data_IF_823578428714
#
_entry.id   IF_823578428714
#
_cell.length_a   1.000
_cell.length_b   1.000
_cell.length_c   1.000
_cell.angle_alpha   90.00
_cell.angle_beta   90.00
_cell.angle_gamma   90.00
#
_symmetry.space_group_name_H-M   'P 1'
#
loop_
_entity.id
_entity.type
_entity.pdbx_description
1 polymer ?
#
# COMPACT_ATOMS: atom_id res chain seq x y z
N UNK A 1 16.39 22.81 4.87
CA UNK A 1 15.94 21.31 5.42
C UNK A 1 14.38 20.92 4.37
N UNK A 2 14.13 20.20 4.16
CA UNK A 2 12.61 19.94 3.93
C UNK A 2 11.98 19.59 4.88
N UNK A 3 10.82 20.74 5.39
CA UNK A 3 9.90 20.35 6.74
C UNK A 3 8.90 19.68 6.65
N UNK A 4 8.90 18.20 6.40
CA UNK A 4 7.78 17.27 6.66
C UNK A 4 6.44 17.90 7.10
N UNK A 5 5.27 17.27 6.56
CA UNK A 5 4.32 17.75 7.75
C UNK A 5 3.70 16.53 8.36
N UNK A 6 3.52 16.33 9.61
CA UNK A 6 2.79 15.51 10.10
C UNK A 6 1.47 14.53 9.28
N UNK A 7 0.93 16.25 8.56
CA UNK A 7 -0.44 15.47 7.89
C UNK A 7 -0.08 14.75 6.29
N UNK A 8 1.04 14.96 6.07
CA UNK A 8 1.77 13.82 5.06
C UNK A 8 1.73 12.58 5.39
N UNK A 9 2.12 12.07 6.61
CA UNK A 9 2.43 11.08 7.30
C UNK A 9 0.70 10.21 7.86
N UNK A 10 0.17 10.99 7.89
CA UNK A 10 -1.82 10.95 8.09
C UNK A 10 -2.34 10.20 6.49
N UNK A 11 -1.46 11.21 5.97
CA UNK A 11 -2.52 10.74 4.48
C UNK A 11 -1.77 9.19 4.11
N UNK A 12 -0.20 9.18 3.83
CA UNK A 12 0.46 8.44 3.48
C UNK A 12 -0.14 6.94 4.25
N UNK A 13 -0.53 7.09 5.46
CA UNK A 13 -0.93 5.96 6.07
C UNK A 13 -1.95 5.35 5.56
N UNK A 14 -3.08 6.35 5.71
CA UNK A 14 -4.44 6.40 5.13
C UNK A 14 -4.80 5.83 3.54
N UNK A 15 -3.68 6.16 2.46
CA UNK A 15 -3.77 5.91 1.69
C UNK A 15 -3.02 4.33 1.29
N UNK A 16 -2.56 3.73 2.21
CA UNK A 16 -1.68 2.68 2.59
C UNK A 16 -2.78 1.51 2.75
N UNK A 17 -3.06 1.99 3.76
CA UNK A 17 -4.38 1.53 4.34
C UNK A 17 -5.56 0.67 3.49
N UNK A 18 -6.30 1.77 2.57
CA UNK A 18 -6.98 1.70 1.75
C UNK A 18 -6.74 0.85 0.33
N UNK A 19 -4.92 0.81 -0.08
CA UNK A 19 -4.72 -0.14 -0.77
C UNK A 19 -4.43 -1.58 -0.26
N UNK A 20 -4.05 -1.61 0.63
CA UNK A 20 -3.94 -2.89 1.40
C UNK A 20 -5.15 -3.76 1.84
N UNK A 21 -6.05 -3.08 1.83
CA UNK A 21 -7.13 -3.73 2.38
C UNK A 21 -8.22 -4.22 1.01
N UNK A 22 -7.66 -3.40 0.11
CA UNK A 22 -8.34 -3.93 -1.60
C UNK A 22 -7.35 -5.10 -1.79
N UNK A 23 -6.25 -4.70 -1.98
CA UNK A 23 -5.41 -5.91 -2.48
C UNK A 23 -5.55 -7.53 -1.69
N UNK A 24 -5.68 -7.78 -0.66
CA UNK A 24 -5.93 -8.69 0.53
C UNK A 24 -7.68 -9.05 0.10
N UNK A 25 -8.93 -8.07 0.31
CA UNK A 25 -9.88 -8.57 -0.55
C UNK A 25 -9.39 -9.21 -1.84
N UNK A 26 -8.94 -8.81 -2.86
CA UNK A 26 -8.99 -8.89 -4.37
C UNK A 26 -8.14 -10.64 -4.20
N UNK A 27 -7.62 -10.49 -3.70
CA UNK A 27 -6.52 -11.80 -3.08
C UNK A 27 -7.23 -12.95 -3.04
N UNK A 28 -8.13 -12.58 -1.44
CA UNK A 28 -9.32 -13.65 -1.03
C UNK A 28 -10.31 -14.00 -2.09
N UNK A 29 -11.17 -13.09 -2.68
CA UNK A 29 -12.01 -13.32 -3.50
C UNK A 29 -11.32 -13.84 -4.89
N UNK A 30 -10.54 -13.66 -5.09
CA UNK A 30 -9.60 -14.76 -6.24
C UNK A 30 -9.70 -16.35 -5.69
N UNK A 31 -9.37 -16.18 -4.67
CA UNK A 31 -8.79 -17.63 -3.79
C UNK A 31 -10.14 -18.60 -2.94
N UNK A 32 -11.39 -17.99 -2.92
CA UNK A 32 -12.52 -18.57 -2.01
C UNK A 32 -13.18 -19.70 -2.87
N UNK A 33 -12.70 -20.20 -4.08
CA UNK A 33 -13.42 -21.27 -4.65
C UNK A 33 -12.65 -22.33 -3.94
N UNK A 34 -12.06 -22.88 -3.16
CA UNK A 34 -11.25 -23.65 -2.37
C UNK A 34 -10.49 -23.50 -1.14
N UNK A 35 -10.80 -24.33 0.16
CA UNK A 35 -9.63 -23.91 1.04
C UNK A 35 -8.02 -24.96 1.08
N UNK A 36 -7.71 -25.49 0.40
CA UNK A 36 -6.48 -26.22 0.60
C UNK A 36 -5.19 -24.80 0.28
N UNK A 37 -5.37 -23.62 0.16
CA UNK A 37 -4.18 -22.74 -1.04
C UNK A 37 -3.26 -21.83 -0.13
N UNK A 38 -3.85 -21.92 1.29
CA UNK A 38 -3.03 -20.66 2.50
C UNK A 38 -1.84 -20.18 2.49
N UNK A 39 -1.15 -21.30 1.91
CA UNK A 39 1.03 -21.19 1.68
C UNK A 39 0.77 -20.35 0.06
N UNK A 40 0.22 -20.40 -0.45
CA UNK A 40 -0.28 -19.89 -1.67
C UNK A 40 -0.84 -18.14 -1.62
N UNK A 41 -2.03 -17.89 -0.82
CA UNK A 41 -2.21 -16.78 -0.52
C UNK A 41 -1.09 -16.15 0.18
N UNK A 42 -0.81 -16.34 0.88
CA UNK A 42 0.34 -16.03 1.70
C UNK A 42 1.45 -15.11 1.12
N UNK A 43 2.04 -16.17 0.05
CA UNK A 43 3.05 -16.01 -0.91
C UNK A 43 3.17 -14.94 -1.58
N UNK A 44 1.40 -15.03 -2.29
CA UNK A 44 0.63 -14.06 -3.09
C UNK A 44 0.66 -12.70 -2.44
N UNK A 45 0.23 -12.46 -1.28
CA UNK A 45 0.01 -11.49 -0.43
C UNK A 45 1.69 -10.59 0.16
N UNK A 46 2.19 -11.72 0.21
CA UNK A 46 3.85 -10.51 0.42
C UNK A 46 4.42 -10.16 -0.57
N UNK A 47 4.33 -10.86 -1.63
CA UNK A 47 4.48 -10.03 -2.92
C UNK A 47 3.92 -9.10 -3.39
N UNK A 48 2.79 -9.39 -3.59
CA UNK A 48 1.93 -7.74 -4.29
C UNK A 48 2.09 -6.59 -3.32
N UNK A 49 1.57 -7.05 -2.02
CA UNK A 49 1.71 -5.96 -0.87
C UNK A 49 3.64 -5.26 -0.78
N UNK A 50 4.25 -6.23 -0.69
CA UNK A 50 5.76 -5.28 -1.33
C UNK A 50 5.81 -4.82 -2.58
N UNK A 51 5.63 -5.23 -3.31
CA UNK A 51 5.52 -4.56 -5.05
C UNK A 51 4.21 -3.00 -4.60
N UNK A 52 3.36 -3.19 -4.27
CA UNK A 52 2.15 -2.09 -4.10
C UNK A 52 2.73 -1.31 -3.20
N UNK A 53 2.99 -1.34 -1.90
CA UNK A 53 3.98 -0.64 -0.84
C UNK A 53 5.17 0.31 -1.94
N UNK A 54 6.13 -0.39 -2.63
CA UNK A 54 7.18 0.07 -3.39
C UNK A 54 6.49 1.39 -4.43
N UNK A 55 5.75 0.65 -4.91
CA UNK A 55 4.82 1.78 -5.89
C UNK A 55 4.14 2.97 -5.24
N UNK A 56 3.62 2.35 -4.19
CA UNK A 56 2.66 3.37 -3.62
C UNK A 56 3.67 4.46 -3.25
N UNK A 57 5.14 4.44 -2.47
CA UNK A 57 6.27 5.13 -2.01
C UNK A 57 6.68 6.11 -3.41
N UNK A 58 6.70 5.25 -4.71
CA UNK A 58 7.31 6.06 -5.54
C UNK A 58 6.40 7.18 -5.67
N UNK A 59 5.07 6.99 -6.63
CA UNK A 59 3.94 7.79 -6.32
C UNK A 59 4.04 8.82 -5.83
N UNK A 60 4.23 8.26 -4.44
CA UNK A 60 3.96 9.54 -2.90
C UNK A 60 5.08 10.70 -3.31
N UNK A 61 6.30 9.66 -3.35
CA UNK A 61 7.69 10.32 -3.95
C UNK A 61 7.54 11.42 -5.43
N UNK A 62 7.03 10.79 -6.37
CA UNK A 62 7.65 11.63 -7.33
C UNK A 62 6.32 12.46 -7.71
N UNK A 63 5.12 12.10 -7.85
CA UNK A 63 3.92 12.75 -7.68
C UNK A 63 2.90 13.55 -6.70
N UNK A 64 2.99 13.29 -5.52
CA UNK A 64 2.50 13.89 -4.38
C UNK A 64 3.35 14.49 -3.63
N UNK A 65 3.29 16.16 -3.93
CA UNK A 65 3.66 16.92 -3.08
C UNK A 65 3.40 17.68 -1.61
N UNK A 66 2.15 16.55 -1.30
CA UNK A 66 1.48 17.06 -0.04
C UNK A 66 2.12 16.92 0.66
N UNK A 67 2.31 17.95 1.55
CA UNK A 67 2.49 18.28 3.15
C UNK A 67 3.81 18.10 2.74
N UNK A 68 4.83 18.74 1.78
CA UNK A 68 6.35 19.18 1.76
C UNK A 68 6.26 20.51 1.80
N UNK A 69 6.88 21.26 2.86
CA UNK A 69 6.91 22.35 3.00
C UNK A 69 8.52 22.76 2.37
N UNK A 70 8.74 23.86 1.13
CA UNK A 70 9.75 24.02 0.86
C UNK A 70 9.96 25.36 1.90
N UNK A 71 10.79 25.46 2.69
CA UNK A 71 11.50 26.58 3.77
C UNK A 71 12.84 26.88 3.14
#
# INVERSE_FOLDING_TARGET
>A
MEKISKRRHLAKAFTWRVLATTDTFFIAWVITGKIDWAAGIASIEISTKTLLYYLHERVWYKHIKFGVKNV
#
